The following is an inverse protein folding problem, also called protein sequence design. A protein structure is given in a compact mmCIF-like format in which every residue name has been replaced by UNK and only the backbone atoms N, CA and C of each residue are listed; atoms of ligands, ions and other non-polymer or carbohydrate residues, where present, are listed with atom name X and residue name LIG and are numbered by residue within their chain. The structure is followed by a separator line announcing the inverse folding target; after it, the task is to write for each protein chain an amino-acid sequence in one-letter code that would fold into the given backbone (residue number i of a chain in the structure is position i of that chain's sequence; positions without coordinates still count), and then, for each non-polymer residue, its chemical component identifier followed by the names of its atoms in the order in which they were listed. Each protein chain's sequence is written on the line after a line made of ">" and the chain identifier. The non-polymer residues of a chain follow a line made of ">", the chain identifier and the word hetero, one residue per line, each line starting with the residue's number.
data_IF_207140171896
#
_entry.id   IF_207140171896
#
_cell.length_a   1.000
_cell.length_b   1.000
_cell.length_c   1.000
_cell.angle_alpha   90.00
_cell.angle_beta   90.00
_cell.angle_gamma   90.00
#
_symmetry.space_group_name_H-M   'P 1'
#
loop_
_entity.id
_entity.type
_entity.pdbx_description
1 polymer ?
#
# COMPACT_ATOMS: atom_id res chain seq x y z
N UNK A 1 6.75 27.20 7.04
CA UNK A 1 6.37 26.30 5.52
C UNK A 1 4.78 25.47 6.01
N UNK A 2 4.18 25.19 5.58
CA UNK A 2 3.46 24.76 5.82
C UNK A 2 3.20 23.26 5.14
N UNK A 3 3.68 21.90 5.72
CA UNK A 3 3.52 21.04 4.64
C UNK A 3 2.34 20.99 3.73
N UNK A 4 2.72 20.75 2.12
CA UNK A 4 1.47 20.16 1.37
C UNK A 4 1.09 18.74 1.01
N UNK A 5 1.19 17.87 2.23
CA UNK A 5 1.15 16.66 1.71
C UNK A 5 -0.30 16.16 2.96
N UNK A 6 -0.96 17.40 3.14
CA UNK A 6 -2.19 16.94 3.80
C UNK A 6 -3.55 16.17 3.06
N UNK A 7 -3.26 16.30 1.69
CA UNK A 7 -4.43 16.29 1.06
C UNK A 7 -4.86 14.30 0.31
N UNK A 8 -3.65 13.71 0.24
CA UNK A 8 -3.23 12.64 -0.51
C UNK A 8 -3.36 11.93 1.27
N UNK A 9 -3.20 12.25 2.41
CA UNK A 9 -3.50 11.56 3.65
C UNK A 9 -4.71 11.57 4.55
N UNK A 10 -5.22 12.38 3.82
CA UNK A 10 -6.71 12.44 4.48
C UNK A 10 -7.58 11.60 3.62
N UNK A 11 -7.80 11.31 2.26
CA UNK A 11 -8.56 10.15 1.62
C UNK A 11 -7.71 9.03 1.36
N UNK A 12 -6.76 8.47 2.55
CA UNK A 12 -6.25 7.49 2.62
C UNK A 12 -6.79 6.59 3.96
N UNK A 13 -7.66 7.27 4.74
CA UNK A 13 -8.75 6.75 5.62
C UNK A 13 -9.88 6.09 4.94
N UNK A 14 -9.68 4.48 4.55
CA UNK A 14 -10.47 4.35 3.59
C UNK A 14 -11.99 3.75 4.44
N UNK A 15 -13.13 3.81 3.34
CA UNK A 15 -14.12 2.88 3.83
C UNK A 15 -14.01 2.12 5.29
N UNK A 16 -14.67 2.21 6.10
CA UNK A 16 -14.88 0.92 7.00
C UNK A 16 -15.78 -0.40 6.53
N UNK A 17 -14.90 -1.18 6.10
CA UNK A 17 -15.30 -2.72 6.39
C UNK A 17 -15.03 -3.73 7.64
N UNK A 18 -16.14 -4.52 7.98
CA UNK A 18 -16.42 -5.38 8.76
C UNK A 18 -15.94 -6.16 9.36
N UNK A 19 -14.23 -6.64 9.05
CA UNK A 19 -13.43 -7.36 9.55
C UNK A 19 -12.43 -6.71 10.65
N UNK A 20 -12.69 -6.97 12.61
CA UNK A 20 -12.28 -6.24 13.60
C UNK A 20 -11.19 -7.39 13.76
N UNK A 21 -9.79 -6.94 14.09
CA UNK A 21 -8.77 -6.87 15.02
C UNK A 21 -9.23 -5.87 16.15
N UNK A 22 -8.73 -6.72 16.88
CA UNK A 22 -8.69 -6.05 18.55
C UNK A 22 -8.13 -5.09 19.04
N UNK A 23 -6.78 -4.82 18.21
CA UNK A 23 -5.91 -3.79 18.05
C UNK A 23 -6.51 -2.47 17.05
N UNK A 24 -7.16 -2.73 16.36
CA UNK A 24 -7.54 -1.19 15.88
C UNK A 24 -8.98 0.11 16.23
N UNK A 25 -9.10 -0.14 17.58
CA UNK A 25 -10.39 0.07 18.24
C UNK A 25 -10.26 1.16 19.42
N UNK A 26 -9.88 2.36 18.51
CA UNK A 26 -10.08 3.49 19.42
C UNK A 26 -11.35 4.14 20.53
N UNK A 27 -11.09 4.42 21.32
CA UNK A 27 -12.72 5.24 22.11
C UNK A 27 -12.82 6.26 21.22
N UNK A 28 -13.62 6.22 20.76
CA UNK A 28 -14.22 7.79 20.47
C UNK A 28 -15.53 8.30 20.93
N UNK A 29 -16.40 7.91 21.61
CA UNK A 29 -17.30 8.46 22.74
C UNK A 29 -18.11 7.66 23.59
N UNK A 30 -19.07 8.36 24.15
CA UNK A 30 -19.69 7.67 25.26
C UNK A 30 -21.13 7.46 24.38
N UNK A 31 -22.34 6.66 24.55
CA UNK A 31 -23.34 6.85 24.28
C UNK A 31 -24.66 5.69 25.07
N UNK A 32 -25.71 6.29 25.53
CA UNK A 32 -27.02 5.42 25.76
C UNK A 32 -26.81 3.67 25.36
N UNK A 33 -27.17 3.16 26.07
CA UNK A 33 -26.95 1.55 25.85
C UNK A 33 -28.20 1.51 24.93
N UNK A 34 -28.52 0.60 23.93
CA UNK A 34 -29.16 0.35 23.13
C UNK A 34 -29.79 -1.20 23.38
N UNK A 35 -31.01 -2.03 23.33
CA UNK A 35 -30.71 -3.48 23.33
C UNK A 35 -29.76 -4.08 21.81
N UNK A 36 -29.28 -5.11 22.08
CA UNK A 36 -28.43 -5.12 21.41
C UNK A 36 -26.56 -5.25 21.87
N UNK A 37 -26.34 -4.28 22.67
CA UNK A 37 -25.27 -3.41 22.66
C UNK A 37 -24.63 -4.98 23.64
N UNK A 38 -23.11 -5.26 23.58
CA UNK A 38 -22.62 -6.09 24.56
C UNK A 38 -22.15 -5.24 25.61
N UNK A 39 -22.83 -6.28 26.94
CA UNK A 39 -22.63 -5.53 28.20
C UNK A 39 -21.08 -5.28 28.43
N UNK A 40 -19.94 -5.88 28.48
CA UNK A 40 -18.76 -5.80 28.54
C UNK A 40 -17.95 -4.35 27.97
N UNK A 41 -18.79 -3.55 27.12
CA UNK A 41 -18.62 -2.05 26.96
C UNK A 41 -19.53 -1.12 27.73
N UNK A 42 -20.00 -1.76 28.78
CA UNK A 42 -20.72 -0.57 29.30
C UNK A 42 -19.77 0.21 30.18
N UNK A 43 -19.72 1.21 30.42
CA UNK A 43 -18.60 2.32 31.01
C UNK A 43 -19.38 2.74 32.51
N UNK A 44 -19.07 1.40 33.68
CA UNK A 44 -19.76 2.37 34.53
C UNK A 44 -19.66 3.20 35.69
N UNK A 45 -18.27 4.03 35.08
CA UNK A 45 -18.09 5.06 35.73
C UNK A 45 -18.81 6.31 34.96
N UNK A 46 -19.31 6.57 34.07
CA UNK A 46 -20.17 7.39 33.65
C UNK A 46 -21.88 6.86 33.88
N UNK A 47 -22.25 5.40 33.79
CA UNK A 47 -23.31 4.68 33.87
C UNK A 47 -23.82 5.77 35.68
N UNK A 48 -22.76 5.61 36.72
CA UNK A 48 -23.05 5.77 37.91
C UNK A 48 -23.20 7.68 38.11
N UNK A 49 -22.32 8.34 36.95
CA UNK A 49 -22.70 9.77 37.26
C UNK A 49 -24.13 10.20 36.44
N UNK A 50 -24.58 9.84 35.36
CA UNK A 50 -25.72 9.91 34.30
C UNK A 50 -26.98 9.27 35.01
N UNK A 51 -26.99 8.09 35.99
CA UNK A 51 -28.29 7.23 35.88
C UNK A 51 -28.40 6.40 34.89
N UNK A 52 -28.03 6.78 33.85
CA UNK A 52 -28.12 5.87 32.41
C UNK A 52 -27.10 4.97 31.83
N UNK A 53 -27.31 3.62 31.76
CA UNK A 53 -26.50 2.89 31.08
C UNK A 53 -25.80 2.92 29.76
N UNK A 54 -24.25 3.89 29.91
CA UNK A 54 -23.23 4.42 28.82
C UNK A 54 -22.70 3.26 28.07
N UNK A 55 -22.20 3.23 27.16
CA UNK A 55 -21.69 2.34 26.34
C UNK A 55 -20.79 3.35 25.58
N UNK A 56 -19.35 2.57 25.92
CA UNK A 56 -18.21 2.74 24.97
C UNK A 56 -18.72 2.88 23.39
N UNK A 57 -18.55 3.48 22.98
CA UNK A 57 -18.30 3.64 20.93
C UNK A 57 -17.00 3.53 20.96
N UNK A 58 -16.91 2.96 19.91
CA UNK A 58 -15.37 2.56 19.25
C UNK A 58 -15.07 2.76 17.79
N UNK A 59 -14.27 3.93 17.32
CA UNK A 59 -14.42 3.93 16.46
C UNK A 59 -13.25 2.92 15.63
N UNK A 60 -13.69 2.09 15.01
CA UNK A 60 -12.38 1.96 13.73
C UNK A 60 -11.60 3.12 12.97
N UNK A 61 -10.73 3.34 13.75
CA UNK A 61 -9.11 4.00 13.27
C UNK A 61 -8.42 2.74 12.35
N UNK A 62 -9.09 2.07 11.31
CA UNK A 62 -8.21 1.64 10.36
C UNK A 62 -6.55 2.43 10.35
N UNK A 63 -5.80 1.70 11.13
CA UNK A 63 -4.51 1.90 10.22
C UNK A 63 -4.53 1.62 8.68
N UNK A 64 -4.52 2.41 8.05
CA UNK A 64 -4.50 2.25 6.61
C UNK A 64 -3.19 1.60 6.29
N UNK A 65 -3.11 0.43 5.51
CA UNK A 65 -2.03 -0.64 5.64
C UNK A 65 -1.45 -0.34 4.27
N UNK A 66 -0.81 0.26 3.63
CA UNK A 66 0.05 0.77 2.80
C UNK A 66 0.98 -0.52 1.70
N UNK A 67 0.34 -1.08 0.65
CA UNK A 67 1.30 -1.93 -0.29
C UNK A 67 2.55 -1.34 -1.07
N UNK A 68 3.66 -1.50 -1.08
CA UNK A 68 4.57 -1.37 -1.69
C UNK A 68 5.02 -2.27 -3.11
N UNK A 69 4.34 -3.22 -3.97
CA UNK A 69 4.70 -4.03 -4.66
C UNK A 69 5.65 -3.78 -6.07
N UNK A 70 6.76 -3.99 -5.63
CA UNK A 70 7.89 -4.09 -6.71
C UNK A 70 8.39 -5.50 -7.03
N UNK A 71 8.10 -5.14 -8.49
CA UNK A 71 8.70 -6.09 -9.64
C UNK A 71 10.00 -6.13 -9.53
N UNK A 72 10.39 -8.00 -9.78
CA UNK A 72 12.03 -8.12 -10.15
C UNK A 72 11.79 -8.70 -11.43
N UNK A 73 11.37 -8.68 -12.54
CA UNK A 73 11.05 -9.02 -13.83
C UNK A 73 11.49 -8.85 -14.47
N UNK A 74 13.04 -8.97 -15.19
CA UNK A 74 13.95 -8.21 -16.40
C UNK A 74 12.73 -7.84 -17.71
N UNK A 75 11.83 -8.94 -17.56
CA UNK A 75 10.66 -8.53 -18.64
C UNK A 75 10.01 -7.11 -18.36
N UNK A 76 9.89 -6.71 -17.75
CA UNK A 76 9.12 -5.53 -16.83
C UNK A 76 9.45 -4.30 -16.99
N UNK A 77 11.35 -4.06 -17.05
CA UNK A 77 11.82 -3.01 -17.24
C UNK A 77 12.49 -2.98 -18.84
N UNK A 78 12.92 -1.70 -19.47
CA UNK A 78 13.66 -1.86 -20.83
C UNK A 78 14.99 -1.75 -20.56
N UNK A 79 15.31 -1.10 -19.17
CA UNK A 79 16.62 -0.58 -19.02
C UNK A 79 17.35 -0.82 -17.51
N UNK A 80 18.51 -0.94 -16.94
CA UNK A 80 18.81 -0.87 -15.58
C UNK A 80 18.38 0.34 -15.00
N UNK A 81 18.56 1.29 -15.49
CA UNK A 81 17.80 2.74 -15.24
C UNK A 81 16.60 2.85 -14.61
N UNK A 82 15.88 2.29 -15.30
CA UNK A 82 14.42 2.11 -15.62
C UNK A 82 13.75 1.46 -13.94
N UNK A 83 14.66 0.21 -13.78
CA UNK A 83 14.62 -1.05 -12.83
C UNK A 83 15.23 0.06 -11.05
N UNK A 84 16.43 0.86 -11.36
CA UNK A 84 17.00 1.70 -10.35
C UNK A 84 15.79 2.98 -10.13
N UNK A 85 15.44 3.16 -10.88
CA UNK A 85 14.29 4.54 -10.41
C UNK A 85 12.95 3.66 -9.93
N UNK A 86 13.08 2.20 -10.23
CA UNK A 86 11.61 1.77 -9.73
C UNK A 86 12.39 1.48 -7.75
N UNK A 87 13.17 1.06 -7.76
CA UNK A 87 13.48 0.93 -6.47
C UNK A 87 14.02 1.82 -5.28
N UNK A 88 14.16 3.05 -6.34
CA UNK A 88 14.34 3.97 -5.63
C UNK A 88 12.67 4.64 -5.00
N UNK A 89 12.38 4.59 -6.21
CA UNK A 89 10.63 5.14 -5.47
C UNK A 89 10.01 4.21 -4.65
N UNK A 90 10.05 2.62 -4.64
CA UNK A 90 9.84 1.57 -3.40
C UNK A 90 10.76 2.09 -2.23
N UNK A 91 11.78 2.42 -2.38
CA UNK A 91 12.52 2.30 -0.84
C UNK A 91 11.92 4.29 -0.79
N UNK A 92 11.48 4.99 -1.51
CA UNK A 92 11.12 6.47 -1.34
C UNK A 92 9.47 6.31 -0.17
N UNK A 93 8.45 5.33 -1.21
CA UNK A 93 7.32 5.05 -0.74
C UNK A 93 7.32 4.78 0.97
N UNK A 94 8.32 3.52 1.06
CA UNK A 94 8.43 2.78 2.34
C UNK A 94 8.78 3.45 3.28
N UNK A 95 10.10 4.33 3.24
CA UNK A 95 10.61 5.67 4.28
C UNK A 95 9.68 6.28 4.71
N UNK A 96 9.09 7.09 3.38
CA UNK A 96 7.57 8.01 4.01
C UNK A 96 6.89 7.87 5.27
N UNK A 97 6.40 6.20 4.80
CA UNK A 97 5.14 5.44 5.20
C UNK A 97 5.89 5.50 6.60
N UNK A 98 6.81 4.60 6.91
CA UNK A 98 7.51 4.44 8.18
C UNK A 98 7.26 5.79 9.06
N UNK A 99 8.33 6.33 8.26
CA UNK A 99 7.99 8.21 9.06
C UNK A 99 7.11 8.30 9.64
N UNK A 100 5.89 8.34 8.73
CA UNK A 100 4.39 8.93 9.15
C UNK A 100 3.95 8.01 10.32
N UNK A 101 4.30 6.68 10.15
CA UNK A 101 3.89 5.90 11.86
C UNK A 101 2.71 5.07 10.99
N UNK A 102 2.81 5.16 9.72
CA UNK A 102 1.65 4.19 8.88
C UNK A 102 2.22 2.44 8.91
N UNK A 103 1.08 1.68 9.29
CA UNK A 103 1.61 0.73 8.55
C UNK A 103 2.10 0.15 6.96
N UNK A 104 3.06 -0.48 6.66
CA UNK A 104 3.86 -0.05 5.45
C UNK A 104 3.99 -1.78 5.41
N UNK A 105 4.01 -2.67 4.06
CA UNK A 105 4.58 -3.42 3.48
C UNK A 105 5.29 -3.80 2.44
N UNK A 106 6.55 -3.36 2.02
CA UNK A 106 7.47 -3.24 0.97
C UNK A 106 7.32 -4.84 -0.01
N UNK A 107 6.80 -5.45 -0.74
CA UNK A 107 7.40 -6.96 -1.12
C UNK A 107 7.86 -6.81 -2.44
N UNK A 108 8.53 -7.70 -2.66
CA UNK A 108 8.88 -8.39 -3.98
C UNK A 108 9.05 -9.43 -4.16
N UNK A 109 9.26 -10.55 -5.32
CA UNK A 109 9.35 -11.28 -5.55
C UNK A 109 10.68 -12.30 -4.82
N UNK A 110 10.20 -13.33 -5.00
CA UNK A 110 11.00 -14.69 -4.63
C UNK A 110 11.45 -15.27 -5.80
N UNK A 111 12.99 -14.95 -5.70
CA UNK A 111 13.73 -15.34 -6.71
C UNK A 111 13.34 -16.82 -6.85
N UNK A 112 12.98 -18.26 -8.00
CA UNK A 112 13.02 -18.97 -8.03
C UNK A 112 14.65 -19.64 -8.49
N UNK A 113 14.87 -20.56 -7.80
CA UNK A 113 16.26 -21.14 -7.86
C UNK A 113 16.52 -21.81 -9.41
N UNK A 114 17.77 -21.60 -9.94
CA UNK A 114 17.27 -22.63 -11.80
C UNK A 114 17.51 -23.43 -11.71
N UNK A 115 17.93 -24.53 -10.34
CA UNK A 115 17.67 -26.00 -10.34
C UNK A 115 16.18 -26.43 -10.32
N UNK A 116 15.52 -25.49 -9.53
CA UNK A 116 14.24 -25.58 -9.38
C UNK A 116 13.11 -26.27 -10.50
N UNK A 117 12.53 -27.03 -10.35
CA UNK A 117 11.48 -28.13 -11.32
C UNK A 117 10.40 -26.88 -11.86
N UNK A 118 9.86 -26.20 -10.89
CA UNK A 118 8.35 -25.43 -10.75
C UNK A 118 9.02 -24.09 -10.17
N UNK A 119 8.21 -22.79 -11.08
CA UNK A 119 8.26 -21.77 -10.63
C UNK A 119 7.71 -21.33 -8.96
N UNK A 120 8.60 -20.97 -8.01
CA UNK A 120 8.61 -20.60 -6.42
C UNK A 120 7.21 -19.00 -6.91
N UNK A 121 5.92 -19.26 -6.50
CA UNK A 121 4.66 -18.30 -6.32
C UNK A 121 4.73 -17.91 -5.51
N UNK A 122 5.65 -16.52 -4.64
CA UNK A 122 5.83 -16.57 -3.17
C UNK A 122 6.59 -14.78 -3.42
N UNK A 123 6.13 -13.82 -2.53
CA UNK A 123 6.85 -12.63 -2.46
C UNK A 123 7.51 -12.96 -1.30
N UNK A 124 8.19 -11.66 -1.23
CA UNK A 124 9.04 -11.76 -0.07
C UNK A 124 9.11 -9.97 0.74
N UNK A 125 8.55 -10.07 1.87
CA UNK A 125 7.97 -8.85 2.66
C UNK A 125 9.74 -8.18 3.23
N UNK A 126 10.06 -6.77 2.41
CA UNK A 126 11.39 -6.31 2.82
C UNK A 126 10.62 -6.05 4.47
N UNK A 127 12.03 -5.84 5.66
CA UNK A 127 12.02 -5.07 6.71
C UNK A 127 11.47 -3.34 6.88
N UNK A 128 10.25 -3.56 7.31
CA UNK A 128 9.67 -2.37 7.04
C UNK A 128 9.83 -1.16 8.88
N UNK A 129 10.44 -2.37 9.92
CA UNK A 129 10.35 -1.37 11.17
C UNK A 129 11.35 -0.12 11.02
N UNK A 130 12.52 -0.42 10.44
CA UNK A 130 13.00 0.64 10.45
C UNK A 130 13.53 1.98 9.20
N UNK A 131 13.73 2.42 8.95
CA UNK A 131 14.12 2.94 7.10
C UNK A 131 15.16 2.41 6.77
N UNK A 132 16.31 2.59 7.94
CA UNK A 132 17.71 1.71 7.53
C UNK A 132 17.43 -0.01 6.83
N UNK A 133 17.13 -0.36 7.32
CA UNK A 133 16.94 -1.94 7.16
C UNK A 133 15.89 -1.85 5.97
N UNK A 134 15.22 -1.40 6.08
CA UNK A 134 14.26 -1.33 4.16
C UNK A 134 15.30 -0.90 3.50
N UNK A 135 16.06 0.14 2.96
CA UNK A 135 17.13 0.48 2.32
C UNK A 135 18.17 -0.80 1.88
N UNK A 136 18.58 -1.00 3.18
CA UNK A 136 19.58 -2.04 3.02
C UNK A 136 19.30 -3.27 2.68
N UNK A 137 18.04 -3.60 2.59
CA UNK A 137 17.59 -4.65 2.03
C UNK A 137 17.25 -4.28 0.67
N UNK A 138 16.61 -3.18 -0.04
CA UNK A 138 16.40 -2.59 -1.45
C UNK A 138 17.78 -2.71 -2.19
N UNK A 139 18.83 -2.21 -1.49
CA UNK A 139 20.35 -2.02 -2.11
C UNK A 139 20.69 -3.80 -2.60
N UNK A 140 20.61 -4.60 -2.27
CA UNK A 140 20.64 -6.17 -2.44
C UNK A 140 19.66 -6.64 -3.24
N UNK A 141 18.77 -6.42 -3.83
CA UNK A 141 17.91 -7.04 -4.86
C UNK A 141 18.19 -6.57 -6.05
N UNK A 142 18.11 -7.46 -6.39
CA UNK A 142 18.58 -6.94 -8.14
C UNK A 142 17.32 -7.92 -9.36
N UNK A 143 16.97 -7.31 -10.64
CA UNK A 143 16.63 -8.27 -11.24
C UNK A 143 16.50 -9.59 -11.86
N UNK A 144 15.55 -10.45 -12.63
CA UNK A 144 15.81 -12.22 -12.47
C UNK A 144 14.82 -11.81 -13.82
N UNK A 145 15.40 -13.21 -14.93
CA UNK A 145 14.09 -13.68 -15.58
C UNK A 145 13.48 -15.14 -15.49
N UNK A 146 13.83 -15.12 -13.82
CA UNK A 146 12.90 -16.10 -13.15
C UNK A 146 12.22 -15.38 -11.88
N UNK A 147 12.00 -14.11 -11.69
CA UNK A 147 11.41 -12.91 -11.03
C UNK A 147 9.56 -13.35 -11.56
N UNK A 148 8.91 -13.03 -10.31
CA UNK A 148 7.29 -12.90 -10.47
C UNK A 148 7.47 -11.66 -11.60
N UNK A 149 6.69 -11.64 -12.32
CA UNK A 149 6.02 -10.06 -12.86
C UNK A 149 5.09 -9.42 -12.22
N UNK A 150 5.09 -8.08 -12.39
CA UNK A 150 4.24 -6.74 -11.33
C UNK A 150 2.22 -7.77 -11.09
N UNK A 151 1.79 -8.51 -11.84
CA UNK A 151 0.57 -9.36 -11.93
C UNK A 151 0.60 -10.23 -10.84
N UNK A 152 1.76 -10.85 -10.97
CA UNK A 152 1.75 -12.52 -9.92
C UNK A 152 2.36 -11.70 -8.43
N UNK A 153 3.08 -11.05 -8.70
CA UNK A 153 3.58 -10.24 -7.34
C UNK A 153 2.24 -9.55 -6.71
N UNK A 154 1.01 -8.64 -7.25
CA UNK A 154 0.35 -8.08 -6.85
C UNK A 154 -0.64 -8.93 -6.18
N UNK A 155 -1.17 -10.31 -7.17
CA UNK A 155 -2.36 -11.50 -6.53
C UNK A 155 -1.46 -11.70 -5.42
N UNK A 156 -0.20 -12.33 -5.26
CA UNK A 156 0.45 -12.92 -3.74
C UNK A 156 0.24 -11.71 -2.79
N UNK A 157 0.73 -10.42 -2.89
CA UNK A 157 0.52 -9.58 -2.25
C UNK A 157 -0.80 -9.36 -1.96
N UNK A 158 -1.90 -9.18 -2.58
CA UNK A 158 -3.12 -9.29 -1.93
C UNK A 158 -3.62 -10.20 -1.12
N UNK A 159 -3.40 -11.60 -1.43
CA UNK A 159 -3.38 -12.70 -0.36
C UNK A 159 -2.72 -12.74 0.81
N UNK A 160 -1.33 -12.31 0.88
CA UNK A 160 -0.42 -12.72 1.55
C UNK A 160 -0.79 -11.24 2.58
N UNK A 161 -1.39 -10.40 2.61
CA UNK A 161 -1.48 -8.79 2.76
C UNK A 161 -2.50 -8.35 3.77
N UNK A 162 -3.06 -8.62 5.05
CA UNK A 162 -4.25 -8.27 5.35
C UNK A 162 -4.29 -6.74 6.02
N UNK A 163 -5.72 -6.31 5.76
CA UNK A 163 -6.37 -4.99 5.89
C UNK A 163 -5.95 -3.57 4.86
N UNK A 164 -5.03 -4.10 3.93
CA UNK A 164 -4.63 -3.33 2.62
C UNK A 164 -6.02 -1.74 2.59
N UNK A 165 -4.88 -0.84 2.45
CA UNK A 165 -5.82 0.31 2.19
C UNK A 165 -5.65 1.15 0.88
N UNK A 166 -4.06 1.31 0.83
CA UNK A 166 -3.29 1.01 -0.46
C UNK A 166 -2.45 0.47 -0.93
N UNK A 167 -2.28 0.54 -2.48
CA UNK A 167 -1.65 -0.63 -2.90
C UNK A 167 -0.64 0.10 -4.08
N UNK A 168 0.66 0.27 -3.98
CA UNK A 168 1.39 0.65 -4.96
C UNK A 168 1.96 -0.54 -5.78
N UNK A 169 2.02 -0.50 -6.90
CA UNK A 169 2.35 -1.14 -8.01
C UNK A 169 4.05 -0.47 -8.86
N UNK A 170 4.30 -0.76 -8.46
CA UNK A 170 6.12 -0.15 -9.09
C UNK A 170 6.35 -1.16 -9.91
N UNK A 171 6.94 -0.38 -11.29
CA UNK A 171 7.04 -1.54 -12.57
C UNK A 171 7.98 -0.27 -13.71
N UNK A 172 8.37 -1.14 -14.57
CA UNK A 172 9.27 -0.29 -15.94
C UNK A 172 8.25 -0.73 -16.90
N UNK A 173 8.77 0.58 -17.97
CA UNK A 173 8.04 0.90 -19.31
C UNK A 173 7.20 -0.21 -20.19
N UNK A 174 8.21 -1.44 -19.78
CA UNK A 174 7.89 -3.07 -20.65
C UNK A 174 6.56 -3.21 -19.86
N UNK A 175 5.81 -2.97 -18.81
CA UNK A 175 4.40 -3.67 -18.15
C UNK A 175 3.40 -2.57 -19.30
N UNK A 176 2.27 -4.18 -19.62
CA UNK A 176 1.53 -2.89 -20.28
C UNK A 176 0.23 -2.66 -19.79
N UNK A 177 -0.93 -2.00 -19.93
CA UNK A 177 -1.73 -1.92 -19.41
C UNK A 177 -2.93 -2.74 -18.64
N UNK A 178 -2.72 -3.74 -20.08
CA UNK A 178 -3.87 -5.02 -19.27
C UNK A 178 -3.12 -5.64 -18.01
N UNK A 179 -2.04 -5.59 -18.18
CA UNK A 179 -1.17 -6.60 -16.95
C UNK A 179 -1.69 -5.43 -15.62
N UNK A 180 -1.17 -4.22 -15.73
CA UNK A 180 -1.49 -3.57 -14.65
C UNK A 180 -3.03 -3.42 -14.10
N UNK A 181 -3.59 -3.63 -14.96
CA UNK A 181 -5.48 -3.91 -14.65
C UNK A 181 -5.71 -5.46 -14.10
N UNK A 182 -5.30 -6.27 -14.55
CA UNK A 182 -5.16 -7.37 -14.17
C UNK A 182 -4.67 -7.96 -12.67
N UNK A 183 -3.58 -7.16 -12.47
CA UNK A 183 -2.77 -6.66 -11.00
C UNK A 183 -3.66 -6.14 -10.40
N UNK A 184 -4.53 -5.06 -10.65
CA UNK A 184 -5.36 -4.13 -9.07
C UNK A 184 -6.20 -4.82 -9.43
N UNK A 185 -7.01 -5.58 -10.04
CA UNK A 185 -7.76 -6.67 -10.13
C UNK A 185 -7.74 -7.55 -8.53
N UNK A 186 -6.43 -7.59 -8.46
CA UNK A 186 -6.14 -8.86 -7.37
C UNK A 186 -6.63 -8.50 -6.12
N UNK A 187 -6.98 -6.82 -5.89
CA UNK A 187 -7.07 -6.26 -4.81
C UNK A 187 -8.44 -5.91 -4.26
N UNK A 188 -8.58 -6.32 -3.04
CA UNK A 188 -10.16 -6.15 -2.77
C UNK A 188 -10.73 -5.35 -2.82
N UNK A 189 -12.08 -5.05 -2.85
CA UNK A 189 -12.99 -3.78 -3.29
C UNK A 189 -12.61 -2.63 -2.38
N UNK A 190 -12.47 -1.59 -2.73
CA UNK A 190 -12.24 -0.57 -1.94
C UNK A 190 -10.83 0.19 -1.36
N UNK A 191 -9.81 -0.98 -1.87
CA UNK A 191 -8.42 -0.36 -2.02
C UNK A 191 -7.90 0.08 -2.62
N UNK A 192 -7.40 1.50 -2.95
CA UNK A 192 -6.61 2.23 -3.70
C UNK A 192 -5.87 1.73 -4.56
N UNK A 193 -5.74 1.21 -5.71
CA UNK A 193 -4.82 1.02 -5.91
C UNK A 193 -3.70 2.10 -7.18
N UNK A 194 -2.68 2.44 -6.96
CA UNK A 194 -1.70 3.37 -7.96
C UNK A 194 -0.77 2.56 -8.52
N UNK A 195 -0.71 2.31 -9.84
CA UNK A 195 0.23 2.04 -10.76
C UNK A 195 1.46 3.07 -10.99
N UNK A 196 2.94 2.95 -10.66
CA UNK A 196 3.85 3.90 -10.70
C UNK A 196 4.73 3.21 -11.78
N UNK A 197 4.73 3.50 -13.01
CA UNK A 197 5.81 3.34 -13.97
C UNK A 197 6.64 4.24 -14.14
N UNK A 198 7.73 3.60 -14.13
CA UNK A 198 9.09 3.94 -14.45
C UNK A 198 9.67 4.20 -15.86
N UNK A 199 10.07 5.36 -16.07
CA UNK A 199 10.85 5.68 -17.44
C UNK A 199 11.59 7.11 -17.54
N UNK A 200 12.72 6.55 -17.86
CA UNK A 200 13.77 8.19 -17.48
C UNK A 200 13.42 9.01 -18.97
N UNK A 201 13.23 7.97 -20.03
CA UNK A 201 12.79 8.85 -21.30
C UNK A 201 11.50 9.07 -21.86
N UNK A 202 10.49 9.22 -21.08
CA UNK A 202 9.06 9.62 -21.02
C UNK A 202 8.93 10.66 -20.02
N UNK A 203 7.76 11.61 -20.83
CA UNK A 203 7.51 12.33 -20.39
C UNK A 203 6.51 12.45 -19.06
N UNK A 204 7.00 12.67 -17.79
CA UNK A 204 6.00 12.54 -16.49
C UNK A 204 4.65 12.78 -16.57
N UNK A 205 3.78 12.09 -16.33
CA UNK A 205 2.07 11.94 -16.28
C UNK A 205 1.41 11.21 -15.55
N UNK A 206 0.02 11.79 -15.41
CA UNK A 206 -0.85 11.49 -14.45
C UNK A 206 -1.99 10.75 -15.88
N UNK A 207 -2.61 9.34 -15.66
CA UNK A 207 -3.50 8.83 -16.63
C UNK A 207 -4.63 7.80 -15.74
N UNK A 208 -5.84 7.92 -15.95
CA UNK A 208 -6.75 7.01 -15.64
C UNK A 208 -7.12 6.12 -16.47
N UNK A 209 -6.91 4.60 -16.13
CA UNK A 209 -7.12 3.71 -17.02
C UNK A 209 -7.86 3.14 -16.47
N UNK A 210 -9.41 2.82 -16.64
CA UNK A 210 -10.45 1.73 -16.14
C UNK A 210 -10.68 2.12 -14.98
N UNK A 211 -10.49 3.18 -14.42
CA UNK A 211 -10.36 2.96 -12.68
C UNK A 211 -9.12 3.29 -12.33
N UNK A 212 -8.41 2.21 -12.61
CA UNK A 212 -6.89 2.54 -12.04
C UNK A 212 -6.20 3.82 -12.39
N UNK A 213 -5.40 4.49 -11.63
CA UNK A 213 -4.75 5.51 -11.49
C UNK A 213 -3.18 5.29 -11.97
N UNK A 214 -2.61 5.59 -13.30
CA UNK A 214 -1.33 5.01 -13.53
C UNK A 214 -0.37 6.53 -13.19
N UNK A 215 0.64 6.72 -12.60
CA UNK A 215 1.79 7.70 -13.02
C UNK A 215 2.73 6.94 -13.51
N UNK A 216 3.63 8.03 -14.55
CA UNK A 216 5.02 7.47 -15.29
C UNK A 216 5.61 8.90 -14.77
N UNK A 217 7.01 8.15 -14.29
CA UNK A 217 7.42 9.21 -13.74
C UNK A 217 9.30 9.10 -14.65
N UNK A 218 10.09 9.85 -14.62
CA UNK A 218 11.26 9.92 -15.45
C UNK A 218 12.58 10.19 -14.18
N UNK A 219 12.25 10.77 -13.26
CA UNK A 219 13.04 11.15 -12.18
C UNK A 219 11.94 11.18 -10.69
N UNK A 220 13.12 10.62 -9.56
CA UNK A 220 12.29 10.77 -7.93
C UNK A 220 11.30 11.91 -7.74
N UNK A 221 11.89 12.92 -7.92
CA UNK A 221 11.32 14.30 -8.20
C UNK A 221 9.80 14.30 -8.74
N UNK A 222 9.43 13.30 -9.53
CA UNK A 222 8.04 13.47 -10.33
C UNK A 222 7.40 12.70 -9.40
N UNK A 223 7.73 12.10 -8.51
CA UNK A 223 6.92 10.78 -7.67
C UNK A 223 5.98 11.83 -6.95
N UNK A 224 6.54 13.28 -5.72
CA UNK A 224 5.90 14.23 -5.23
C UNK A 224 5.11 14.52 -5.66
N UNK A 225 5.18 15.60 -7.23
CA UNK A 225 4.68 16.30 -7.97
C UNK A 225 3.07 15.13 -8.36
N UNK A 226 3.25 13.99 -8.68
CA UNK A 226 2.56 13.22 -9.38
C UNK A 226 1.50 12.63 -8.27
N UNK A 227 1.89 12.14 -7.15
CA UNK A 227 1.59 11.67 -5.74
C UNK A 227 0.19 13.40 -5.35
N UNK A 228 0.50 14.23 -5.30
CA UNK A 228 -0.08 15.57 -5.09
C UNK A 228 -1.05 15.89 -6.22
N UNK A 229 -1.00 15.40 -7.20
CA UNK A 229 -1.97 15.45 -8.50
C UNK A 229 -3.10 14.12 -8.24
N UNK A 230 -2.85 12.79 -7.93
CA UNK A 230 -3.95 11.95 -7.40
C UNK A 230 -4.64 12.09 -6.62
N UNK A 231 -4.49 12.91 -5.39
CA UNK A 231 -4.88 13.33 -4.31
C UNK A 231 -5.86 14.57 -4.61
N UNK A 232 -5.79 15.20 -5.78
CA UNK A 232 -6.35 16.36 -6.31
C UNK A 232 -7.99 15.91 -6.84
N UNK A 233 -7.61 14.95 -7.75
CA UNK A 233 -8.73 14.17 -8.70
C UNK A 233 -9.50 12.79 -8.26
N UNK A 234 -8.99 12.87 -6.71
CA UNK A 234 -10.01 11.88 -5.86
C UNK A 234 -10.93 12.66 -5.19
#
# INVERSE_FOLDING_TARGET
>A
MPSTSTGLIRDLEGTPTRDLTSSDVAFHALREYQPGDERRYIHWKSTAKTGTFMVRQFEQTRRSHLVVALTLATGDYASEEEFELAVSVAGSLGVRAIRDGRTVSVVVSTITPEFAKRKILAVRALATHVPARLLDELAVVDVAAAALNIRDVARIAADDVDGISVAFLVCGSRTTSAELRAASHSFPLGVEVVAIICDPDAVPGFRRVAGLSVLTIGYLEDLRIALARTAAVA
#
